data_IF_412454263057
#
_entry.id   IF_412454263057
#
_cell.length_a   1.000
_cell.length_b   1.000
_cell.length_c   1.000
_cell.angle_alpha   90.00
_cell.angle_beta   90.00
_cell.angle_gamma   90.00
#
_symmetry.space_group_name_H-M   'P 1'
#
loop_
_entity.id
_entity.type
_entity.pdbx_description
1 polymer ?
#
# COMPACT_ATOMS: atom_id res chain seq x y z
N UNK A 1 15.60 -12.64 -0.54
CA UNK A 1 14.24 -11.98 0.21
C UNK A 1 12.97 -12.77 -0.17
N UNK A 2 12.35 -12.98 0.11
CA UNK A 2 10.82 -14.08 -0.08
C UNK A 2 9.85 -12.76 -0.26
N UNK A 3 9.99 -11.69 0.85
CA UNK A 3 9.15 -10.06 0.91
C UNK A 3 9.69 -9.44 1.39
N UNK A 4 9.32 -8.10 1.03
CA UNK A 4 9.28 -6.57 2.02
C UNK A 4 7.98 -5.79 2.05
N UNK A 5 8.12 -5.37 3.52
CA UNK A 5 6.79 -4.88 3.48
C UNK A 5 7.25 -3.43 3.90
N UNK A 6 6.04 -2.17 3.71
CA UNK A 6 6.12 -0.94 3.86
C UNK A 6 5.58 -0.87 5.03
N UNK A 7 5.65 -0.73 6.23
CA UNK A 7 4.97 -0.26 7.76
C UNK A 7 5.60 1.15 8.02
N UNK A 8 4.84 2.50 7.64
CA UNK A 8 4.75 3.85 7.84
C UNK A 8 3.82 4.35 8.39
N UNK A 9 3.93 5.35 8.93
CA UNK A 9 2.50 6.40 8.76
C UNK A 9 1.95 6.60 7.17
N UNK A 10 0.86 7.31 7.49
CA UNK A 10 0.34 7.94 6.31
C UNK A 10 -0.61 9.20 6.53
N UNK A 11 -1.02 10.14 5.54
CA UNK A 11 -2.31 10.80 5.64
C UNK A 11 -3.39 10.14 5.30
N UNK A 12 -4.72 10.29 6.26
CA UNK A 12 -5.73 10.22 5.49
C UNK A 12 -6.41 11.21 4.44
N UNK A 13 -6.93 10.60 3.43
CA UNK A 13 -7.17 11.76 2.34
C UNK A 13 -9.14 11.72 2.48
N UNK A 14 -9.79 11.02 3.02
CA UNK A 14 -11.05 10.76 2.93
C UNK A 14 -11.19 11.23 4.51
N UNK A 15 -12.96 12.09 4.32
CA UNK A 15 -13.23 12.41 5.61
C UNK A 15 -13.74 11.41 6.41
N UNK A 16 -14.30 10.15 5.85
CA UNK A 16 -14.42 8.84 6.50
C UNK A 16 -13.00 8.13 7.76
N UNK A 17 -12.08 8.91 7.58
CA UNK A 17 -10.84 8.28 7.81
C UNK A 17 -10.43 8.60 9.81
N UNK A 18 -9.83 8.08 10.18
CA UNK A 18 -10.03 8.89 11.54
C UNK A 18 -8.27 8.94 11.47
N UNK A 19 -7.55 8.83 12.60
CA UNK A 19 -6.21 8.97 13.16
C UNK A 19 -6.34 7.49 13.98
N UNK A 20 -5.10 6.57 13.06
CA UNK A 20 -4.86 5.32 13.32
C UNK A 20 -5.58 4.17 12.97
N UNK A 21 -6.32 4.52 11.58
CA UNK A 21 -7.22 3.90 10.88
C UNK A 21 -5.50 3.45 10.17
N UNK A 22 -6.03 2.11 9.66
CA UNK A 22 -5.00 1.58 8.66
C UNK A 22 -5.34 1.60 7.14
N UNK A 23 -4.09 1.61 6.33
CA UNK A 23 -4.50 1.65 4.69
C UNK A 23 -3.89 0.92 4.27
N UNK A 24 -4.43 -0.40 3.40
CA UNK A 24 -3.74 -1.52 2.47
C UNK A 24 -4.07 -0.78 1.04
N UNK A 25 -2.85 -0.73 0.72
CA UNK A 25 -2.66 -0.10 -0.75
C UNK A 25 -2.28 -1.14 -2.07
N UNK A 26 -3.64 -0.80 -2.90
CA UNK A 26 -4.07 -1.48 -4.13
C UNK A 26 -3.33 -1.12 -5.22
N UNK A 27 -2.96 0.02 -5.07
CA UNK A 27 -2.29 1.15 -6.28
C UNK A 27 -1.62 2.14 -5.83
N UNK A 28 -1.00 2.81 -6.70
CA UNK A 28 -0.07 3.61 -6.26
C UNK A 28 -0.02 5.05 -7.14
N UNK A 29 -0.11 5.92 -6.87
CA UNK A 29 0.25 7.39 -7.59
C UNK A 29 1.27 7.75 -7.65
N UNK A 30 2.07 7.53 -8.64
CA UNK A 30 3.65 7.79 -8.60
C UNK A 30 4.00 9.06 -8.78
N UNK A 31 4.52 10.06 -7.79
CA UNK A 31 4.93 11.40 -7.92
C UNK A 31 6.47 11.45 -7.34
N UNK A 32 7.01 10.71 -6.86
CA UNK A 32 8.19 10.51 -6.53
C UNK A 32 9.23 11.13 -7.59
N UNK A 33 9.37 10.68 -8.48
CA UNK A 33 9.97 10.66 -9.73
C UNK A 33 11.51 9.68 -10.19
N UNK A 34 11.79 9.06 -8.99
CA UNK A 34 13.16 8.42 -8.39
C UNK A 34 12.98 7.40 -9.54
N UNK A 35 11.91 6.95 -10.17
CA UNK A 35 12.25 5.71 -11.04
C UNK A 35 11.65 5.72 -12.15
N UNK A 36 11.39 7.01 -12.76
CA UNK A 36 10.30 7.02 -14.03
C UNK A 36 10.98 7.24 -15.08
N UNK A 37 12.55 7.16 -15.41
CA UNK A 37 13.38 6.65 -16.85
C UNK A 37 13.15 5.65 -16.92
N UNK A 38 13.49 4.37 -15.47
CA UNK A 38 13.50 3.11 -15.71
C UNK A 38 12.06 1.95 -15.75
N UNK A 39 10.92 2.93 -14.93
CA UNK A 39 9.62 2.24 -14.94
C UNK A 39 9.00 3.59 -14.95
N UNK A 40 8.27 4.29 -16.65
CA UNK A 40 7.91 5.01 -16.42
C UNK A 40 6.13 5.13 -16.17
N UNK A 41 5.34 6.04 -15.49
CA UNK A 41 4.54 6.31 -15.34
C UNK A 41 3.03 5.48 -16.14
N UNK A 42 3.36 5.18 -17.05
CA UNK A 42 2.18 4.52 -17.80
C UNK A 42 2.01 2.85 -18.05
N UNK A 43 3.02 2.86 -16.94
CA UNK A 43 3.60 1.04 -16.92
C UNK A 43 2.43 0.73 -15.15
N UNK A 44 1.52 -0.22 -15.20
CA UNK A 44 1.15 -0.43 -13.75
C UNK A 44 1.95 -1.14 -13.03
N UNK A 45 2.13 -1.06 -11.84
CA UNK A 45 2.78 -1.35 -10.05
C UNK A 45 1.41 -2.69 -9.38
N UNK A 46 1.05 -3.24 -9.55
CA UNK A 46 -0.16 -4.54 -9.58
C UNK A 46 0.66 -4.91 -8.27
N UNK A 47 -0.89 -4.96 -7.28
CA UNK A 47 -0.73 -5.40 -5.68
C UNK A 47 -0.42 -7.34 -6.09
N UNK A 48 0.25 -7.64 -4.92
CA UNK A 48 0.04 -8.78 -5.16
C UNK A 48 -0.80 -9.63 -4.46
N UNK A 49 -2.04 -10.65 -4.83
CA UNK A 49 -2.76 -10.82 -4.10
C UNK A 49 -2.47 -11.48 -2.98
N UNK A 50 -1.57 -12.29 -3.19
CA UNK A 50 -1.17 -13.17 -2.08
C UNK A 50 -0.81 -12.42 -0.88
N UNK A 51 -0.06 -11.05 -0.90
CA UNK A 51 0.77 -10.15 -0.52
C UNK A 51 -1.03 -9.48 0.64
N UNK A 52 -1.79 -9.06 -0.20
CA UNK A 52 -2.80 -8.44 0.40
C UNK A 52 -4.08 -9.12 0.92
N UNK A 53 -4.13 -10.35 0.82
CA UNK A 53 -5.10 -11.28 1.32
C UNK A 53 -4.39 -11.73 2.65
N UNK A 54 -2.73 -11.90 2.83
CA UNK A 54 -1.86 -11.98 4.14
C UNK A 54 -2.18 -10.78 4.79
N UNK A 55 -2.04 -9.82 4.18
CA UNK A 55 -2.29 -8.01 5.39
C UNK A 55 -3.30 -8.39 5.90
N UNK A 56 -4.56 -8.06 5.09
CA UNK A 56 -5.88 -8.34 4.93
C UNK A 56 -6.20 -9.10 6.24
N UNK A 57 -5.72 -10.19 6.34
CA UNK A 57 -6.52 -10.97 7.54
C UNK A 57 -5.46 -10.40 8.94
N UNK A 58 -4.11 -10.83 8.43
CA UNK A 58 -3.36 -10.31 9.06
C UNK A 58 -4.03 -9.28 10.65
N UNK A 59 -4.46 -7.93 9.92
CA UNK A 59 -4.83 -7.17 10.47
C UNK A 59 -6.13 -7.21 10.67
N UNK A 60 -7.21 -7.95 10.13
CA UNK A 60 -8.32 -8.35 11.02
C UNK A 60 -8.24 -9.26 12.56
N UNK A 61 -7.30 -10.04 12.46
CA UNK A 61 -6.69 -10.54 13.53
C UNK A 61 -6.61 -9.72 14.99
N UNK A 62 -5.92 -9.10 14.64
CA UNK A 62 -5.48 -8.11 15.63
C UNK A 62 -6.55 -7.08 15.82
N UNK A 63 -7.33 -5.81 15.43
CA UNK A 63 -8.06 -4.95 15.23
C UNK A 63 -10.00 -5.75 15.01
N UNK A 64 -9.94 -6.83 14.86
CA UNK A 64 -11.09 -7.33 15.20
C UNK A 64 -11.91 -7.31 16.49
#
# INVERSE_FOLDING_TARGET
>A
PHAWLMLGHCAGLRSSQNLGDYVLAHGYLREDHILDKDLPLSIPVPALAEIQVALESAVGEVTG
#
